data_IF_626509477275
#
_entry.id   IF_626509477275
#
_cell.length_a   1.000
_cell.length_b   1.000
_cell.length_c   1.000
_cell.angle_alpha   90.00
_cell.angle_beta   90.00
_cell.angle_gamma   90.00
#
_symmetry.space_group_name_H-M   'P 1'
#
loop_
_entity.id
_entity.type
_entity.pdbx_description
1 polymer ?
#
# COMPACT_ATOMS: atom_id res chain seq x y z
N UNK A 1 15.98 21.12 -16.20
CA UNK A 1 15.93 20.46 -14.09
C UNK A 1 15.50 19.63 -14.18
N UNK A 2 13.93 19.57 -14.90
CA UNK A 2 13.13 18.04 -15.59
C UNK A 2 13.76 16.69 -15.82
N UNK A 3 14.97 17.02 -16.85
CA UNK A 3 15.66 16.31 -17.90
C UNK A 3 16.78 15.36 -17.06
N UNK A 4 17.13 16.42 -15.55
CA UNK A 4 18.55 16.02 -14.79
C UNK A 4 17.40 15.16 -13.94
N UNK A 5 16.52 15.33 -13.39
CA UNK A 5 15.67 14.38 -11.80
C UNK A 5 14.89 13.16 -12.78
N UNK A 6 14.66 13.25 -14.28
CA UNK A 6 14.05 11.93 -14.91
C UNK A 6 15.27 11.07 -15.00
N UNK A 7 16.30 11.53 -15.64
CA UNK A 7 17.55 10.99 -15.45
C UNK A 7 18.04 10.30 -14.28
N UNK A 8 18.18 11.10 -13.14
CA UNK A 8 18.70 10.27 -11.69
C UNK A 8 17.26 9.35 -10.74
N UNK A 9 16.07 9.51 -11.46
CA UNK A 9 15.20 7.86 -11.43
C UNK A 9 15.13 7.51 -12.30
N UNK A 10 15.22 7.41 -13.29
CA UNK A 10 15.86 6.42 -14.12
C UNK A 10 16.82 5.45 -13.40
N UNK A 11 18.11 6.03 -13.63
CA UNK A 11 19.64 5.65 -12.84
C UNK A 11 19.13 4.22 -11.58
N UNK A 12 18.06 5.74 -10.67
CA UNK A 12 17.92 4.84 -9.56
C UNK A 12 17.13 3.39 -9.63
N UNK A 13 15.91 3.64 -10.34
CA UNK A 13 15.13 2.17 -10.61
C UNK A 13 16.18 1.34 -11.29
N UNK A 14 17.13 1.76 -12.48
CA UNK A 14 18.19 0.73 -13.03
C UNK A 14 19.12 -0.37 -11.99
N UNK A 15 19.51 0.84 -11.22
CA UNK A 15 19.81 -0.30 -10.04
C UNK A 15 19.14 -1.15 -9.04
N UNK A 16 17.81 -1.62 -9.33
CA UNK A 16 17.04 -2.34 -8.06
C UNK A 16 17.25 -3.70 -8.87
N UNK A 17 16.81 -4.80 -8.04
CA UNK A 17 16.48 -5.80 -8.57
C UNK A 17 14.85 -6.38 -8.28
N UNK A 18 14.48 -6.58 -9.39
CA UNK A 18 12.85 -7.13 -9.76
C UNK A 18 12.48 -8.32 -9.80
N UNK A 19 11.55 -8.67 -9.38
CA UNK A 19 10.92 -10.31 -9.90
C UNK A 19 10.02 -9.77 -10.49
N UNK A 20 10.02 -10.52 -11.46
CA UNK A 20 9.60 -10.08 -13.03
C UNK A 20 7.88 -10.36 -12.96
N UNK A 21 6.87 -9.76 -13.11
CA UNK A 21 5.55 -10.15 -13.93
C UNK A 21 5.59 -12.20 -14.81
N UNK A 22 4.70 -12.92 -14.08
CA UNK A 22 4.25 -14.00 -15.07
C UNK A 22 3.44 -14.12 -15.31
N UNK A 23 2.81 -14.96 -16.39
CA UNK A 23 1.87 -15.52 -17.09
C UNK A 23 2.13 -17.39 -16.92
N UNK A 24 1.81 -18.04 -16.22
CA UNK A 24 2.59 -19.53 -16.14
C UNK A 24 4.08 -18.95 -15.98
N UNK A 25 4.51 -19.91 -16.43
CA UNK A 25 6.50 -19.95 -16.40
C UNK A 25 7.25 -18.74 -16.82
N UNK A 26 6.45 -18.22 -17.96
CA UNK A 26 7.14 -17.14 -19.06
C UNK A 26 6.88 -15.48 -18.22
N UNK A 27 7.98 -15.51 -17.75
CA UNK A 27 8.24 -13.63 -17.97
C UNK A 27 7.75 -12.68 -19.25
N UNK A 28 6.91 -11.83 -18.60
CA UNK A 28 6.31 -11.00 -19.58
C UNK A 28 6.28 -9.43 -19.63
N UNK A 29 5.98 -8.85 -20.04
CA UNK A 29 6.00 -7.27 -20.01
C UNK A 29 5.34 -6.43 -19.24
N UNK A 30 5.53 -6.03 -18.28
CA UNK A 30 4.51 -5.18 -17.27
C UNK A 30 4.36 -3.75 -17.28
N UNK A 31 3.94 -3.30 -17.02
CA UNK A 31 3.82 -1.73 -16.03
C UNK A 31 3.05 -1.54 -15.30
N UNK A 32 3.95 -1.39 -14.07
CA UNK A 32 3.86 -0.92 -12.71
C UNK A 32 3.67 0.31 -12.46
N UNK A 33 3.43 0.94 -11.72
CA UNK A 33 3.46 1.93 -10.16
C UNK A 33 4.70 1.99 -9.52
N UNK A 34 5.32 3.08 -9.50
CA UNK A 34 6.75 2.82 -8.53
C UNK A 34 5.84 4.10 -7.22
N UNK A 35 6.03 3.58 -6.00
CA UNK A 35 5.89 4.49 -4.93
C UNK A 35 7.11 4.38 -4.09
N UNK A 36 7.04 5.28 -3.71
CA UNK A 36 8.48 5.94 -2.72
C UNK A 36 8.40 7.16 -1.94
N UNK A 37 9.49 7.31 -0.99
CA UNK A 37 10.18 8.87 -0.75
C UNK A 37 11.29 9.12 -1.41
N UNK A 38 11.73 10.93 -1.63
CA UNK A 38 12.13 11.13 -2.12
C UNK A 38 12.93 11.72 -0.46
N UNK A 39 14.08 11.33 -0.05
CA UNK A 39 14.92 11.95 1.08
C UNK A 39 15.91 12.64 0.82
N UNK A 40 15.81 13.99 1.38
CA UNK A 40 16.75 14.97 1.06
C UNK A 40 17.95 15.42 2.32
N UNK A 41 19.14 15.13 2.23
CA UNK A 41 19.93 15.51 3.68
C UNK A 41 20.64 16.45 2.99
N UNK A 42 20.95 17.03 4.02
CA UNK A 42 21.76 18.62 3.55
C UNK A 42 23.58 17.87 4.09
N UNK A 43 24.13 18.54 2.93
CA UNK A 43 25.26 17.88 3.38
C UNK A 43 26.16 18.44 3.84
N UNK A 44 25.67 19.98 3.58
CA UNK A 44 26.43 21.43 3.71
C UNK A 44 24.98 22.49 3.62
N UNK A 45 25.57 23.95 3.76
CA UNK A 45 24.01 24.73 3.97
C UNK A 45 23.55 25.24 2.62
N UNK A 46 24.36 24.74 1.51
CA UNK A 46 23.76 24.97 -0.04
C UNK A 46 23.32 23.84 -0.75
N UNK A 47 24.18 22.62 -0.21
CA UNK A 47 24.01 21.05 -0.94
C UNK A 47 23.12 19.96 -0.15
N UNK A 48 22.11 19.76 -1.07
CA UNK A 48 21.52 18.56 -0.78
C UNK A 48 21.74 17.19 -0.97
N UNK A 49 22.09 16.10 -0.53
CA UNK A 49 21.62 14.34 -0.97
C UNK A 49 20.23 14.23 -1.15
N UNK A 50 19.42 13.81 -2.59
CA UNK A 50 18.50 13.19 -2.79
C UNK A 50 18.78 11.54 -2.37
N UNK A 51 17.95 10.97 -1.86
CA UNK A 51 17.50 9.18 -1.96
C UNK A 51 16.83 8.70 -2.26
N UNK A 52 16.09 7.87 -2.50
CA UNK A 52 15.33 6.91 -2.69
C UNK A 52 14.85 6.28 -1.73
N UNK A 53 13.85 6.31 -1.01
CA UNK A 53 13.85 5.39 -0.02
C UNK A 53 12.42 4.54 0.17
N UNK A 54 12.19 3.54 0.52
CA UNK A 54 10.55 2.30 0.83
C UNK A 54 10.20 2.62 -0.56
N UNK A 55 10.83 1.89 -1.91
CA UNK A 55 10.66 1.87 -2.76
C UNK A 55 9.44 0.41 -2.90
N UNK A 56 8.46 0.87 -3.98
CA UNK A 56 7.16 -0.45 -3.95
C UNK A 56 7.34 -0.16 -5.44
N UNK A 57 6.42 -1.32 -5.98
CA UNK A 57 5.97 -2.02 -7.42
C UNK A 57 4.69 -1.93 -6.82
N UNK A 58 3.46 -1.20 -7.15
CA UNK A 58 2.05 -2.24 -7.12
C UNK A 58 0.98 -1.03 -7.97
N UNK A 59 -0.35 -1.65 -7.04
CA UNK A 59 -1.30 -0.59 -7.90
C UNK A 59 -1.20 0.78 -6.78
N UNK A 60 -1.59 1.97 -7.46
CA UNK A 60 -1.61 2.77 -6.79
C UNK A 60 -3.26 3.42 -6.37
N UNK A 61 -3.46 3.54 -5.22
CA UNK A 61 -4.58 4.55 -4.53
C UNK A 61 -4.52 5.95 -5.21
N UNK A 62 -6.21 5.89 -6.09
CA UNK A 62 -7.15 7.00 -6.45
C UNK A 62 -7.57 8.07 -5.38
N UNK A 63 -8.62 7.08 -4.88
CA UNK A 63 -9.69 7.56 -3.82
C UNK A 63 -9.31 6.75 -2.51
N UNK A 64 -8.94 6.93 -1.66
CA UNK A 64 -9.11 6.17 -0.26
C UNK A 64 -9.53 6.77 0.66
N UNK A 65 -10.69 6.39 0.75
CA UNK A 65 -11.36 6.87 2.30
C UNK A 65 -11.22 6.64 3.20
N UNK A 66 -10.49 6.83 3.99
CA UNK A 66 -10.10 5.80 5.77
C UNK A 66 -11.44 5.41 6.39
N UNK A 67 -11.71 4.29 6.47
CA UNK A 67 -12.78 4.13 7.88
C UNK A 67 -12.80 4.76 8.92
N UNK A 68 -13.95 4.88 9.26
CA UNK A 68 -14.13 5.68 10.87
C UNK A 68 -13.66 4.55 12.35
N UNK A 69 -12.75 5.35 13.18
CA UNK A 69 -12.82 5.18 14.02
C UNK A 69 -13.96 4.42 14.86
N UNK A 70 -14.29 3.13 15.08
CA UNK A 70 -15.54 3.19 16.26
C UNK A 70 -15.29 3.68 17.39
N UNK A 71 -16.25 4.65 17.84
CA UNK A 71 -16.76 5.92 18.63
C UNK A 71 -16.62 4.73 20.23
N UNK A 72 -16.98 3.68 20.40
CA UNK A 72 -16.89 2.75 21.75
C UNK A 72 -15.37 2.62 21.74
N UNK A 73 -14.40 2.18 21.18
CA UNK A 73 -13.12 1.66 20.96
C UNK A 73 -12.14 2.87 20.83
N UNK A 74 -12.78 4.59 19.85
CA UNK A 74 -11.87 5.27 20.62
C UNK A 74 -11.77 6.01 21.76
N UNK A 75 -13.27 5.89 22.00
CA UNK A 75 -13.61 6.45 23.92
C UNK A 75 -12.78 6.05 24.69
N UNK A 76 -12.99 3.91 24.72
CA UNK A 76 -11.78 3.27 25.66
C UNK A 76 -10.18 3.25 25.25
N UNK A 77 -9.93 3.92 24.29
CA UNK A 77 -8.47 4.01 23.47
C UNK A 77 -8.04 2.36 23.51
N UNK A 78 -9.19 1.68 22.70
CA UNK A 78 -8.94 0.56 22.41
C UNK A 78 -8.75 0.36 21.09
N UNK A 79 -7.12 -0.01 20.70
CA UNK A 79 -6.76 -0.46 19.03
C UNK A 79 -7.41 -1.55 18.66
N UNK A 80 -7.38 -1.46 17.34
CA UNK A 80 -7.89 -2.50 16.47
C UNK A 80 -7.05 -2.43 15.21
N UNK A 81 -7.11 -3.76 14.39
CA UNK A 81 -6.94 -4.18 13.01
C UNK A 81 -7.20 -4.69 12.13
N UNK A 82 -7.34 -5.11 10.98
CA UNK A 82 -8.36 -5.16 10.18
C UNK A 82 -7.14 -5.49 8.61
N UNK A 83 -6.80 -7.04 8.67
CA UNK A 83 -6.03 -7.52 7.17
C UNK A 83 -7.54 -7.63 6.09
N UNK A 84 -7.69 -6.93 4.73
CA UNK A 84 -8.45 -7.28 4.02
C UNK A 84 -7.67 -6.96 2.54
N UNK A 85 -8.18 -8.72 1.65
CA UNK A 85 -7.82 -8.95 0.84
C UNK A 85 -8.91 -8.88 -0.53
N UNK A 86 -8.67 -8.47 -1.54
CA UNK A 86 -9.65 -7.91 -2.72
C UNK A 86 -8.60 -8.32 -4.11
N UNK A 87 -9.58 -8.13 -5.16
CA UNK A 87 -8.97 -7.76 -6.25
C UNK A 87 -9.67 -6.96 -6.90
N UNK A 88 -8.79 -5.77 -7.43
CA UNK A 88 -8.73 -4.36 -8.34
C UNK A 88 -9.32 -4.91 -10.05
N UNK A 89 -10.35 -4.65 -10.25
CA UNK A 89 -10.96 -4.74 -11.51
C UNK A 89 -10.63 -3.34 -12.88
N UNK A 90 -10.99 -3.67 -13.80
CA UNK A 90 -10.65 -2.84 -14.77
C UNK A 90 -11.30 -1.58 -14.59
N UNK A 91 -11.96 -1.12 -13.86
CA UNK A 91 -12.78 0.14 -13.45
C UNK A 91 -11.88 0.95 -12.28
N UNK A 92 -10.90 0.08 -11.78
CA UNK A 92 -10.21 0.35 -10.40
C UNK A 92 -10.58 -0.11 -9.08
N UNK A 93 -12.28 -0.62 -9.25
CA UNK A 93 -12.77 -1.01 -7.84
C UNK A 93 -12.54 -2.22 -7.35
N UNK A 94 -12.50 -2.17 -5.35
CA UNK A 94 -12.17 -3.23 -5.07
C UNK A 94 -13.67 -4.55 -5.15
N UNK A 95 -12.94 -6.03 -5.85
CA UNK A 95 -13.98 -6.71 -5.82
C UNK A 95 -13.70 -8.44 -5.07
N UNK A 96 -14.46 -9.43 -4.52
CA UNK A 96 -14.09 -10.11 -4.37
C UNK A 96 -13.18 -10.52 -2.70
N UNK A 97 -13.56 -9.05 -2.17
CA UNK A 97 -13.71 -8.57 -1.09
C UNK A 97 -13.57 -9.69 0.05
N UNK A 98 -12.23 -10.25 1.08
CA UNK A 98 -12.61 -11.20 1.99
C UNK A 98 -11.51 -10.34 3.41
N UNK A 99 -11.77 -10.63 4.75
CA UNK A 99 -11.32 -10.05 5.80
C UNK A 99 -10.50 -11.78 5.88
N UNK A 100 -9.15 -11.04 5.71
CA UNK A 100 -8.27 -12.81 6.29
C UNK A 100 -7.88 -12.48 7.93
N UNK A 101 -7.89 -11.37 8.47
CA UNK A 101 -7.50 -11.17 10.07
C UNK A 101 -8.73 -9.83 10.20
N UNK A 102 -9.00 -9.84 11.75
CA UNK A 102 -9.41 -8.89 12.03
C UNK A 102 -9.43 -8.99 13.46
N UNK A 103 -9.04 -7.74 14.78
CA UNK A 103 -9.10 -8.36 15.77
C UNK A 103 -10.49 -7.80 16.72
N UNK A 104 -11.40 -7.53 15.78
CA UNK A 104 -12.03 -6.80 16.62
C UNK A 104 -13.23 -6.56 15.47
N UNK A 105 -14.61 -7.22 15.46
CA UNK A 105 -15.81 -6.97 14.75
C UNK A 105 -16.39 -5.59 14.32
N UNK A 106 -15.79 -4.60 15.32
CA UNK A 106 -16.31 -3.21 14.90
C UNK A 106 -15.49 -2.71 14.25
N UNK A 107 -14.11 -2.86 13.98
CA UNK A 107 -12.78 -2.77 12.70
C UNK A 107 -13.49 -3.33 11.57
N UNK A 108 -14.05 -4.16 11.31
CA UNK A 108 -14.31 -4.85 10.52
C UNK A 108 -15.37 -4.49 9.89
N UNK A 109 -16.56 -3.84 10.50
CA UNK A 109 -17.79 -3.18 10.30
C UNK A 109 -17.36 -1.97 9.48
N UNK A 110 -16.34 -1.00 10.31
CA UNK A 110 -16.07 0.22 9.62
C UNK A 110 -15.75 0.14 8.47
N UNK A 111 -14.43 -0.64 7.84
CA UNK A 111 -13.90 -0.86 7.18
C UNK A 111 -15.12 -1.57 6.03
N UNK A 112 -15.98 -2.60 6.23
CA UNK A 112 -17.21 -2.94 4.97
C UNK A 112 -17.78 -1.48 5.01
N UNK A 113 -17.49 -0.49 5.38
CA UNK A 113 -18.44 0.77 4.96
C UNK A 113 -17.88 1.83 4.01
N UNK A 114 -16.59 1.68 3.73
CA UNK A 114 -15.85 2.62 3.06
C UNK A 114 -14.96 1.60 2.00
N UNK A 115 -14.99 0.38 2.16
CA UNK A 115 -14.15 -0.39 1.04
C UNK A 115 -14.43 -0.56 0.01
N UNK A 116 -15.86 -0.17 -0.32
CA UNK A 116 -17.37 0.14 -1.69
C UNK A 116 -16.61 1.24 -2.88
N UNK A 117 -16.22 2.20 -1.65
CA UNK A 117 -15.65 3.56 -2.32
C UNK A 117 -14.49 4.01 -2.40
N UNK A 118 -13.43 2.67 -2.48
CA UNK A 118 -11.75 2.70 -3.04
C UNK A 118 -11.84 2.82 -4.14
N UNK A 119 -10.43 3.48 -4.64
CA UNK A 119 -10.64 3.43 -6.40
C UNK A 119 -8.92 3.37 -6.60
N UNK A 120 -8.36 2.23 -7.25
CA UNK A 120 -7.18 2.23 -7.47
C UNK A 120 -7.17 2.35 -8.93
N UNK A 121 -5.48 2.62 -9.28
CA UNK A 121 -5.07 2.42 -10.64
C UNK A 121 -4.95 1.12 -10.64
N UNK A 122 -5.38 -0.17 -11.76
CA UNK A 122 -5.00 -1.48 -11.84
C UNK A 122 -3.98 -1.36 -12.49
N UNK A 123 -3.22 -2.72 -12.46
CA UNK A 123 -1.67 -3.19 -12.88
C UNK A 123 -2.26 -3.44 -13.96
N UNK A 124 -1.43 -3.64 -14.78
CA UNK A 124 -1.22 -4.49 -16.63
C UNK A 124 0.13 -5.06 -16.28
N UNK A 125 -0.20 -6.41 -17.29
CA UNK A 125 0.70 -7.41 -17.66
C UNK A 125 0.35 -7.87 -18.57
N UNK A 126 1.54 -7.94 -19.78
CA UNK A 126 1.41 -7.84 -20.98
C UNK A 126 -0.21 -7.21 -22.05
N UNK A 127 -0.26 -5.77 -21.16
CA UNK A 127 -1.20 -4.84 -21.97
C UNK A 127 -2.62 -5.31 -21.27
N UNK A 128 -3.02 -6.23 -20.78
CA UNK A 128 -3.70 -6.35 -19.89
C UNK A 128 -4.22 -6.41 -18.11
N UNK A 129 -5.07 -5.79 -18.13
CA UNK A 129 -5.26 -5.74 -16.49
C UNK A 129 -5.57 -6.78 -16.03
N UNK A 130 -4.66 -7.06 -14.66
CA UNK A 130 -4.68 -8.38 -14.26
C UNK A 130 -5.39 -8.33 -12.72
N UNK A 131 -6.16 -9.61 -12.66
CA UNK A 131 -6.90 -9.55 -11.35
C UNK A 131 -6.18 -10.17 -9.77
N UNK A 132 -4.93 -10.11 -10.18
CA UNK A 132 -4.44 -10.39 -8.75
C UNK A 132 -4.53 -9.65 -7.47
N UNK A 133 -4.85 -10.81 -6.41
CA UNK A 133 -5.08 -9.92 -5.01
C UNK A 133 -4.26 -9.31 -4.50
N UNK A 134 -5.19 -8.70 -3.74
CA UNK A 134 -4.43 -7.24 -3.17
C UNK A 134 -4.13 -6.98 -1.42
N UNK A 135 -3.91 -6.94 -0.71
CA UNK A 135 -4.06 -7.02 0.44
C UNK A 135 -3.34 -6.14 1.03
N UNK A 136 -4.57 -5.42 1.59
CA UNK A 136 -4.35 -3.80 2.58
C UNK A 136 -4.31 -4.17 3.84
N UNK A 137 -3.99 -3.63 4.64
CA UNK A 137 -3.47 -3.75 6.60
C UNK A 137 -4.17 -2.35 6.75
N UNK A 138 -5.25 -2.72 7.73
CA UNK A 138 -5.81 -1.51 8.16
C UNK A 138 -5.87 -1.35 9.75
N UNK A 139 -4.71 -0.41 10.11
CA UNK A 139 -4.70 0.01 11.95
C UNK A 139 -5.33 0.78 12.76
N UNK A 140 -6.16 1.08 13.27
CA UNK A 140 -6.89 1.76 14.24
C UNK A 140 -6.16 1.69 15.35
N UNK A 141 -5.83 3.06 16.05
CA UNK A 141 -4.75 3.38 17.33
C UNK A 141 -5.19 4.61 17.79
N UNK A 142 -5.18 4.52 18.94
CA UNK A 142 -5.45 6.03 19.81
C UNK A 142 -4.01 7.37 19.15
N UNK A 143 -4.20 9.14 18.68
CA UNK A 143 -3.76 9.44 18.51
C UNK A 143 -2.24 9.80 19.52
N UNK A 144 -0.92 9.40 19.34
CA UNK A 144 0.28 9.93 20.21
C UNK A 144 -0.15 8.60 20.91
N UNK A 145 -0.34 7.29 20.76
CA UNK A 145 0.18 5.81 21.47
C UNK A 145 1.38 5.57 20.91
N UNK A 146 2.10 4.96 21.91
CA UNK A 146 3.80 4.49 21.65
C UNK A 146 3.32 3.02 21.27
N UNK A 147 2.19 2.50 20.67
CA UNK A 147 2.59 1.26 20.42
C UNK A 147 3.22 0.83 18.66
N UNK A 148 3.24 -0.03 19.02
CA UNK A 148 3.84 -0.75 17.53
C UNK A 148 2.96 -1.37 16.87
N UNK A 149 2.91 -0.80 15.49
CA UNK A 149 2.02 -1.43 14.36
C UNK A 149 2.46 -2.85 14.50
N UNK A 150 1.14 -3.50 13.98
CA UNK A 150 0.94 -5.23 14.17
C UNK A 150 1.40 -5.63 12.60
N UNK A 151 1.88 -6.48 12.96
CA UNK A 151 2.37 -7.12 11.24
C UNK A 151 1.08 -7.93 10.54
N UNK A 152 1.28 -8.18 9.06
CA UNK A 152 0.50 -8.70 8.35
C UNK A 152 1.59 -10.00 7.40
N UNK A 153 0.74 -10.96 7.49
CA UNK A 153 1.21 -12.00 6.51
C UNK A 153 0.20 -11.81 5.13
N UNK A 154 0.60 -11.02 4.23
CA UNK A 154 0.52 -10.84 3.08
C UNK A 154 0.51 -11.67 2.11
N UNK A 155 -0.43 -12.45 1.71
CA UNK A 155 0.04 -13.51 0.14
C UNK A 155 0.80 -12.26 -0.70
N UNK A 156 1.67 -13.23 -1.25
CA UNK A 156 2.53 -12.87 -2.52
C UNK A 156 1.63 -12.76 -4.20
N UNK A 157 1.85 -11.54 -4.40
CA UNK A 157 1.66 -11.72 -5.82
C UNK A 157 2.02 -12.38 -6.90
N UNK A 158 1.40 -12.85 -8.05
CA UNK A 158 1.85 -14.11 -8.64
C UNK A 158 2.16 -13.59 -9.92
N UNK A 159 1.26 -12.67 -10.54
CA UNK A 159 1.39 -12.19 -12.01
C UNK A 159 1.65 -10.80 -12.35
N UNK A 160 2.32 -9.68 -10.84
CA UNK A 160 2.66 -8.36 -10.62
C UNK A 160 4.15 -8.24 -10.51
N UNK A 161 4.22 -7.77 -11.27
CA UNK A 161 6.17 -7.09 -10.96
C UNK A 161 5.96 -6.52 -9.31
N UNK A 162 7.43 -7.13 -8.75
CA UNK A 162 7.91 -6.31 -7.65
C UNK A 162 9.38 -6.11 -7.23
N UNK A 163 10.04 -5.43 -6.71
CA UNK A 163 10.98 -5.09 -6.18
C UNK A 163 11.56 -7.20 -5.39
N UNK A 164 12.60 -7.21 -5.47
CA UNK A 164 13.10 -8.24 -4.23
C UNK A 164 13.09 -8.18 -3.13
N UNK A 165 12.44 -8.85 -2.29
CA UNK A 165 12.21 -8.87 -0.70
C UNK A 165 11.22 -7.48 -0.27
N UNK A 166 10.63 -7.22 -1.41
CA UNK A 166 9.56 -6.18 -1.33
C UNK A 166 7.93 -6.56 -0.23
N UNK A 167 7.63 -5.84 1.09
CA UNK A 167 6.73 -6.49 1.56
C UNK A 167 5.54 -6.52 0.34
N UNK A 168 4.58 -8.04 0.67
CA UNK A 168 3.81 -8.26 -0.03
C UNK A 168 2.35 -7.76 0.37
N UNK A 169 2.19 -6.52 1.38
CA UNK A 169 1.17 -6.13 1.81
C UNK A 169 1.08 -4.70 0.60
N UNK A 170 0.25 -3.92 0.55
CA UNK A 170 0.10 -2.52 -0.19
C UNK A 170 0.08 -1.74 1.70
N UNK A 171 0.60 -0.45 1.32
CA UNK A 171 0.80 0.54 2.27
C UNK A 171 -0.48 0.44 3.75
N UNK A 172 0.29 0.43 4.76
CA UNK A 172 -0.92 0.66 5.74
C UNK A 172 -1.81 1.61 5.28
N UNK A 173 -3.29 1.38 6.38
CA UNK A 173 -3.91 2.70 6.34
C UNK A 173 -4.07 2.70 7.86
N UNK A 174 -3.46 4.06 8.43
CA UNK A 174 -3.23 4.39 9.61
C UNK A 174 -4.69 5.42 9.98
N UNK A 175 -5.40 4.51 11.17
CA UNK A 175 -6.58 5.24 11.46
C UNK A 175 -6.56 6.14 13.25
N UNK A 176 -6.04 6.99 13.40
CA UNK A 176 -5.98 8.03 14.35
C UNK A 176 -7.15 8.69 14.56
N UNK A 177 -7.51 8.12 16.18
CA UNK A 177 -8.57 9.33 17.03
C UNK A 177 -7.75 10.32 18.28
N UNK A 178 -7.91 10.88 18.14
CA UNK A 178 -7.67 11.84 19.90
C UNK A 178 -8.96 11.12 21.07
N UNK A 179 -7.92 10.91 21.75
CA UNK A 179 -8.40 10.31 23.40
C UNK A 179 -9.75 11.21 23.61
N UNK A 180 -11.28 10.70 23.51
CA UNK A 180 -12.04 11.31 24.07
C UNK A 180 -12.40 11.50 25.46
N UNK A 181 -12.08 12.72 25.70
CA UNK A 181 -12.07 12.71 27.42
C UNK A 181 -13.42 12.26 28.09
#
# INVERSE_FOLDING_TARGET
LEAKLAGWVRASLESQVYVAARIGDHAVASSSFVTGTVVLEPVDDENLKATLQGLKLGPVSGTLEPPRYPVDMARSGQEGSVLVLFRIDGDGRPRDIRYLDASDARVEAALKQVISKWRFEPERVDGAVIDDPVAVPVWFHPMGSSSTMPKWACPAPVRRPRLTGQDPCLDVIEVAAMPMR
#
